data_IF_640124995752
#
_entry.id   IF_640124995752
#
_cell.length_a   1.000
_cell.length_b   1.000
_cell.length_c   1.000
_cell.angle_alpha   90.00
_cell.angle_beta   90.00
_cell.angle_gamma   90.00
#
_symmetry.space_group_name_H-M   'P 1'
#
loop_
_entity.id
_entity.type
_entity.pdbx_description
1 polymer ?
#
# COMPACT_ATOMS: atom_id res chain seq x y z
N UNK A 1 -22.59 10.55 12.94
CA UNK A 1 -21.68 9.35 12.21
C UNK A 1 -20.55 8.89 12.74
N UNK A 2 -20.56 7.72 13.15
CA UNK A 2 -19.01 7.41 13.89
C UNK A 2 -17.90 7.54 12.54
N UNK A 3 -16.72 7.72 13.18
CA UNK A 3 -15.71 7.81 11.55
C UNK A 3 -15.32 6.37 11.46
N UNK A 4 -15.30 6.30 10.55
CA UNK A 4 -14.60 4.98 9.35
C UNK A 4 -13.56 4.92 10.15
N UNK A 5 -12.94 3.19 10.91
CA UNK A 5 -11.93 2.80 11.79
C UNK A 5 -10.74 2.28 10.69
N UNK A 6 -11.17 2.33 9.18
CA UNK A 6 -9.82 1.68 9.01
C UNK A 6 -10.06 2.02 7.45
N UNK A 7 -9.14 2.45 7.08
CA UNK A 7 -9.02 2.78 5.35
C UNK A 7 -8.29 1.90 4.66
N UNK A 8 -8.44 1.19 3.19
CA UNK A 8 -7.93 0.23 2.62
C UNK A 8 -7.26 0.94 1.21
N UNK A 9 -6.28 1.28 0.81
CA UNK A 9 -5.74 1.75 -0.40
C UNK A 9 -5.25 0.54 -1.52
N UNK A 10 -6.04 0.51 -2.65
CA UNK A 10 -5.49 -0.60 -3.21
C UNK A 10 -6.18 -0.59 -4.51
N UNK A 11 -6.31 -0.98 -5.25
CA UNK A 11 -6.83 -1.39 -6.90
C UNK A 11 -8.18 -1.57 -7.14
N UNK A 12 -9.12 -1.40 -7.61
CA UNK A 12 -10.94 -2.03 -7.15
C UNK A 12 -11.04 -3.10 -7.33
N UNK A 13 -10.06 -3.78 -7.45
CA UNK A 13 -10.63 -5.50 -7.09
C UNK A 13 -11.12 -5.52 -5.34
N UNK A 14 -10.53 -4.43 -5.06
CA UNK A 14 -10.57 -4.48 -3.15
C UNK A 14 -11.77 -3.98 -3.18
N UNK A 15 -12.94 -3.06 -3.54
CA UNK A 15 -14.27 -3.12 -3.37
C UNK A 15 -15.44 -4.08 -3.66
N UNK A 16 -14.95 -5.78 -3.87
CA UNK A 16 -15.16 -6.70 -4.40
C UNK A 16 -15.51 -7.71 -3.67
N UNK A 17 -14.78 -6.99 -1.87
CA UNK A 17 -14.60 -7.76 -1.21
C UNK A 17 -16.07 -8.96 -0.85
N UNK A 18 -16.33 -10.08 -0.10
CA UNK A 18 -17.27 -10.79 0.07
C UNK A 18 -17.90 -10.05 1.14
N UNK A 19 -19.10 -9.80 1.59
CA UNK A 19 -20.03 -9.26 2.61
C UNK A 19 -19.51 -7.73 2.93
N UNK A 20 -18.61 -6.87 1.82
CA UNK A 20 -18.54 -5.79 1.52
C UNK A 20 -19.94 -4.85 1.07
N UNK A 21 -20.99 -4.16 2.11
CA UNK A 21 -22.12 -3.33 1.55
C UNK A 21 -21.06 -1.68 1.23
N UNK A 22 -21.30 -1.78 0.61
CA UNK A 22 -21.08 -0.14 0.24
C UNK A 22 -22.40 1.05 0.32
N UNK A 23 -21.82 1.52 0.91
CA UNK A 23 -22.92 2.61 1.78
C UNK A 23 -22.93 3.92 0.95
N UNK A 24 -21.75 4.44 0.28
CA UNK A 24 -22.03 5.82 -0.11
C UNK A 24 -20.34 6.17 -0.68
N UNK A 25 -20.84 6.95 -1.92
CA UNK A 25 -19.34 7.53 -2.78
C UNK A 25 -18.82 8.87 -2.30
N UNK A 26 -17.63 9.32 -1.76
CA UNK A 26 -17.78 10.31 -1.49
C UNK A 26 -16.79 11.59 -2.33
N UNK A 27 -16.57 12.60 -2.92
CA UNK A 27 -15.76 12.91 -4.18
C UNK A 27 -15.28 14.05 -2.22
N UNK A 28 -14.06 13.74 -2.49
CA UNK A 28 -13.16 14.84 -1.74
C UNK A 28 -12.02 15.74 -2.00
N UNK A 29 -12.55 17.16 -1.77
CA UNK A 29 -11.47 18.20 -2.73
C UNK A 29 -10.04 18.17 -1.23
N UNK A 30 -8.74 18.53 -1.47
CA UNK A 30 -8.08 18.51 -0.50
C UNK A 30 -7.07 20.09 -0.92
N UNK A 31 -6.26 20.63 -0.41
CA UNK A 31 -5.55 21.75 -0.68
C UNK A 31 -4.28 21.37 -1.40
N UNK A 32 -4.11 20.09 -1.81
CA UNK A 32 -3.42 19.29 -2.60
C UNK A 32 -3.45 19.25 -4.11
N UNK A 33 -4.94 19.43 -3.94
CA UNK A 33 -5.68 18.77 -5.54
C UNK A 33 -6.40 17.68 -5.17
N UNK A 34 -6.73 17.03 -6.31
CA UNK A 34 -7.84 15.96 -6.52
C UNK A 34 -7.22 14.65 -5.86
N UNK A 35 -7.57 13.63 -4.80
CA UNK A 35 -7.56 12.14 -5.16
C UNK A 35 -7.49 11.52 -6.15
N UNK A 36 -7.07 10.08 -6.25
CA UNK A 36 -7.34 9.83 -7.38
C UNK A 36 -8.51 8.60 -7.60
N UNK A 37 -9.86 9.56 -6.80
CA UNK A 37 -11.02 8.87 -7.18
C UNK A 37 -11.84 9.19 -5.97
N UNK A 38 -13.00 8.71 -5.76
CA UNK A 38 -13.90 9.33 -5.36
C UNK A 38 -13.66 8.28 -3.77
N UNK A 39 -13.77 8.09 -2.36
CA UNK A 39 -13.97 8.00 -1.52
C UNK A 39 -14.87 6.64 -1.36
N UNK A 40 -14.82 5.39 -1.44
CA UNK A 40 -15.98 4.37 -1.47
C UNK A 40 -16.11 4.01 0.10
N UNK A 41 -17.13 4.18 0.72
CA UNK A 41 -17.49 4.07 2.36
C UNK A 41 -18.17 2.75 2.29
N UNK A 42 -18.10 1.90 3.40
CA UNK A 42 -18.96 0.63 3.44
C UNK A 42 -18.86 -0.11 4.39
N UNK A 43 -19.49 -1.55 4.98
CA UNK A 43 -18.80 -2.36 6.11
C UNK A 43 -18.53 -3.05 5.73
N UNK A 44 -17.77 -3.92 6.20
CA UNK A 44 -17.37 -5.03 6.06
C UNK A 44 -17.28 -5.82 7.36
N UNK A 45 -17.98 -6.99 7.24
CA UNK A 45 -18.03 -7.21 8.86
C UNK A 45 -18.78 -6.72 9.95
N UNK A 46 -19.61 -5.67 9.48
CA UNK A 46 -20.82 -4.79 10.50
C UNK A 46 -19.25 -3.46 10.92
N UNK A 47 -17.81 -3.40 10.36
CA UNK A 47 -17.23 -2.37 10.43
C UNK A 47 -16.93 -1.88 9.27
N UNK A 48 -17.50 -0.10 9.83
CA UNK A 48 -17.23 1.07 8.91
C UNK A 48 -15.71 0.59 8.01
N UNK A 49 -15.61 0.91 6.58
CA UNK A 49 -14.27 0.98 6.29
C UNK A 49 -14.27 2.22 5.04
N UNK A 50 -13.36 2.35 4.96
CA UNK A 50 -13.30 3.56 3.28
C UNK A 50 -11.69 2.63 2.85
N UNK A 51 -12.44 2.93 1.50
CA UNK A 51 -11.59 2.52 0.56
C UNK A 51 -11.30 3.35 -1.25
N UNK A 52 -9.71 3.76 -0.91
CA UNK A 52 -9.23 4.58 -1.90
C UNK A 52 -8.82 4.06 -3.29
N UNK A 53 -8.56 4.10 -4.48
CA UNK A 53 -8.26 3.43 -5.56
C UNK A 53 -6.94 4.28 -5.96
N UNK A 54 -5.67 3.90 -5.83
CA UNK A 54 -4.74 4.51 -6.05
C UNK A 54 -4.55 4.71 -7.70
N UNK A 55 -4.84 3.83 -8.21
CA UNK A 55 -4.72 4.45 -9.50
C UNK A 55 -6.14 4.64 -10.42
N UNK A 56 -7.01 5.09 -9.50
CA UNK A 56 -8.17 5.83 -9.86
C UNK A 56 -8.53 4.05 -10.13
N UNK A 57 -10.38 4.62 -10.50
CA UNK A 57 -11.67 3.52 -10.52
C UNK A 57 -10.99 2.64 -11.72
N UNK A 58 -10.52 2.93 -12.68
CA UNK A 58 -10.13 2.63 -14.04
C UNK A 58 -8.46 1.94 -14.40
N UNK A 59 -7.78 2.42 -13.28
CA UNK A 59 -6.48 1.68 -13.10
C UNK A 59 -5.46 2.61 -14.01
N UNK A 60 -5.86 3.69 -14.27
CA UNK A 60 -4.97 4.56 -15.19
C UNK A 60 -4.19 5.58 -14.92
N UNK A 61 -4.20 5.95 -13.81
CA UNK A 61 -3.01 6.72 -13.00
C UNK A 61 -1.75 5.79 -12.60
N UNK A 62 -0.83 6.16 -13.81
CA UNK A 62 0.73 5.49 -13.19
C UNK A 62 1.41 6.17 -11.73
N UNK A 63 2.00 5.02 -11.56
CA UNK A 63 2.54 5.35 -9.90
C UNK A 63 3.22 6.90 -9.87
N UNK A 64 3.87 7.20 -10.62
CA UNK A 64 5.05 8.43 -11.03
C UNK A 64 3.97 9.60 -10.58
N UNK A 65 2.19 9.77 -10.94
CA UNK A 65 1.34 10.35 -11.37
C UNK A 65 0.16 10.32 -10.51
N UNK A 66 0.26 9.59 -9.18
CA UNK A 66 -0.28 9.47 -7.93
C UNK A 66 -0.53 10.55 -7.45
N UNK A 67 -1.66 10.87 -7.13
CA UNK A 67 -1.22 12.48 -6.19
C UNK A 67 -1.55 12.37 -4.79
N UNK A 68 -0.21 11.22 -4.07
CA UNK A 68 -0.02 10.92 -2.62
C UNK A 68 -0.80 11.60 -1.71
N UNK A 69 -0.33 12.92 -1.48
CA UNK A 69 -0.75 13.83 -1.03
C UNK A 69 -2.12 14.22 -1.02
N UNK A 70 -2.70 14.29 -1.67
CA UNK A 70 -4.75 13.88 -1.36
C UNK A 70 -5.40 12.78 -0.89
N UNK A 71 -4.65 11.61 -2.26
CA UNK A 71 -4.84 10.58 -1.40
C UNK A 71 -4.96 10.80 0.44
N UNK A 72 -3.94 10.25 0.55
CA UNK A 72 -3.65 10.22 2.40
C UNK A 72 -4.24 10.96 3.07
N UNK A 73 -3.84 12.77 2.81
CA UNK A 73 -4.97 13.30 3.40
C UNK A 73 -6.04 13.57 3.50
N UNK A 74 -6.82 12.76 2.22
CA UNK A 74 -8.73 12.61 2.01
C UNK A 74 -9.30 11.44 3.44
N UNK A 75 -8.03 10.56 3.08
CA UNK A 75 -8.36 9.61 3.74
C UNK A 75 -8.07 9.67 5.37
N UNK A 76 -7.40 10.82 6.02
CA UNK A 76 -7.25 11.41 7.42
C UNK A 76 -8.14 12.00 7.94
N UNK A 77 -8.60 13.28 6.43
CA UNK A 77 -9.78 13.74 6.98
C UNK A 77 -10.98 13.13 7.09
N UNK A 78 -11.44 11.69 6.53
CA UNK A 78 -11.94 10.83 7.16
C UNK A 78 -12.51 10.50 8.65
N UNK A 79 -11.20 10.71 9.68
CA UNK A 79 -11.16 10.26 10.71
C UNK A 79 -10.84 9.11 11.32
N UNK A 80 -9.75 8.31 9.96
CA UNK A 80 -9.53 6.53 9.82
C UNK A 80 -8.49 6.89 11.27
N UNK A 81 -8.52 5.72 12.13
CA UNK A 81 -7.60 5.37 13.21
C UNK A 81 -6.50 4.59 12.01
N UNK A 82 -6.34 3.79 11.10
CA UNK A 82 -5.55 3.43 10.54
C UNK A 82 -5.89 2.88 8.84
N UNK A 83 -4.70 2.88 8.07
CA UNK A 83 -4.69 2.86 6.65
C UNK A 83 -4.09 1.52 6.52
N UNK A 84 -4.58 0.66 5.86
CA UNK A 84 -3.41 -0.80 5.14
C UNK A 84 -3.60 -0.27 3.94
N UNK A 85 -1.97 -0.24 2.74
CA UNK A 85 -1.82 -0.10 1.91
C UNK A 85 -1.65 -1.28 1.16
N UNK A 86 -2.43 -1.91 -0.30
CA UNK A 86 -2.34 -3.11 -0.95
C UNK A 86 -1.40 -2.57 -1.95
N UNK A 87 -0.50 -3.69 -2.13
CA UNK A 87 0.64 -3.00 -3.18
C UNK A 87 1.20 -4.67 -3.70
N UNK A 88 1.11 -4.18 -5.26
CA UNK A 88 1.40 -5.38 -6.17
C UNK A 88 3.24 -5.47 -6.17
N UNK A 89 3.96 -6.24 -6.07
CA UNK A 89 5.37 -6.19 -6.10
C UNK A 89 6.08 -7.42 -6.73
N UNK A 90 7.69 -6.55 -6.88
CA UNK A 90 8.25 -8.03 -7.39
C UNK A 90 9.11 -8.64 -6.19
N UNK A 91 9.24 -9.88 -5.91
CA UNK A 91 9.90 -10.55 -5.15
C UNK A 91 11.67 -10.60 -5.69
N UNK A 92 12.71 -10.15 -4.39
CA UNK A 92 14.06 -10.07 -5.02
C UNK A 92 14.25 -11.26 -3.99
N UNK A 93 14.65 -11.27 -3.37
CA UNK A 93 14.91 -12.16 -2.27
C UNK A 93 14.19 -13.54 -2.40
N UNK A 94 14.92 -14.78 -2.06
CA UNK A 94 14.59 -16.02 -2.08
C UNK A 94 12.96 -16.75 -1.11
N UNK A 95 12.98 -15.81 -0.43
CA UNK A 95 11.63 -15.90 0.14
C UNK A 95 10.55 -15.02 -0.17
N UNK A 96 10.52 -14.09 -1.27
CA UNK A 96 9.55 -13.26 -1.74
C UNK A 96 9.34 -14.48 -2.72
N UNK A 97 8.35 -15.05 -2.51
CA UNK A 97 7.57 -16.07 -3.48
C UNK A 97 6.68 -15.34 -4.53
N UNK A 98 6.37 -15.55 -5.52
CA UNK A 98 5.10 -15.58 -6.01
C UNK A 98 3.68 -15.62 -6.03
N UNK A 99 2.73 -15.18 -5.55
CA UNK A 99 1.27 -15.66 -4.73
C UNK A 99 1.72 -15.57 -3.43
N UNK A 100 2.51 -14.98 -2.74
CA UNK A 100 2.46 -15.15 -1.36
C UNK A 100 2.13 -13.53 -0.79
N UNK A 101 2.17 -13.55 0.29
CA UNK A 101 1.71 -12.00 0.58
C UNK A 101 3.23 -11.51 1.35
N UNK A 102 3.46 -10.33 1.69
CA UNK A 102 4.60 -9.46 2.24
C UNK A 102 4.24 -8.69 3.43
N UNK A 103 4.27 -8.53 4.58
CA UNK A 103 4.43 -7.36 5.72
C UNK A 103 5.41 -6.91 5.89
N UNK A 104 5.87 -5.98 5.08
CA UNK A 104 7.32 -5.10 5.13
C UNK A 104 7.41 -4.34 6.30
N UNK A 105 8.47 -4.02 7.14
CA UNK A 105 8.93 -3.26 8.22
C UNK A 105 10.02 -2.54 7.27
N UNK A 106 10.58 -2.44 6.92
CA UNK A 106 11.28 -1.48 6.21
C UNK A 106 11.09 -0.74 4.54
N UNK A 107 11.33 0.30 4.39
CA UNK A 107 11.36 1.13 2.83
C UNK A 107 12.93 1.65 2.34
N UNK A 108 12.96 1.98 1.81
CA UNK A 108 14.18 2.63 0.81
C UNK A 108 13.17 3.05 -0.48
N UNK A 109 13.78 4.62 -0.32
CA UNK A 109 13.60 5.67 -1.56
C UNK A 109 14.05 5.54 -2.50
N UNK A 110 13.66 5.00 -3.43
CA UNK A 110 14.43 5.34 -5.20
C UNK A 110 13.35 6.35 -5.84
N UNK A 111 12.65 6.96 -5.37
CA UNK A 111 11.59 7.73 -6.11
C UNK A 111 12.33 9.23 -6.46
N UNK A 112 11.75 9.51 -6.96
CA UNK A 112 11.68 11.26 -7.56
C UNK A 112 10.94 12.21 -7.71
N UNK A 113 10.98 13.57 -7.59
CA UNK A 113 10.09 14.56 -8.29
C UNK A 113 8.56 14.08 -7.79
N UNK A 114 8.12 13.34 -6.98
CA UNK A 114 6.67 12.83 -6.33
C UNK A 114 6.80 14.09 -5.24
N UNK A 115 5.70 14.84 -5.30
CA UNK A 115 5.37 15.66 -4.44
C UNK A 115 5.13 14.42 -2.54
N UNK A 116 6.49 15.14 -1.65
CA UNK A 116 6.56 14.08 -0.66
C UNK A 116 6.27 14.29 0.89
N UNK A 117 5.76 16.04 1.24
CA UNK A 117 5.54 16.24 2.18
C UNK A 117 4.11 17.38 2.07
N UNK A 118 3.79 17.28 3.43
CA UNK A 118 3.04 18.40 3.80
C UNK A 118 3.61 19.95 4.35
N UNK A 119 4.86 19.87 4.48
CA UNK A 119 5.00 20.97 5.41
C UNK A 119 6.26 21.67 3.77
N UNK A 120 5.32 22.44 3.27
CA UNK A 120 5.99 22.85 1.87
C UNK A 120 5.37 24.19 1.65
N UNK A 121 5.82 25.37 1.40
CA UNK A 121 5.41 26.52 0.45
C UNK A 121 6.05 27.57 1.88
N UNK A 122 6.76 28.89 0.95
CA UNK A 122 7.02 29.82 2.18
C UNK A 122 6.45 30.50 2.53
N UNK A 123 5.45 30.04 3.62
CA UNK A 123 4.69 30.23 5.05
C UNK A 123 5.34 29.25 5.99
N UNK A 124 6.32 28.11 6.41
CA UNK A 124 6.34 27.65 7.33
C UNK A 124 7.30 28.04 8.91
N UNK A 125 6.69 28.24 9.76
CA UNK A 125 7.13 28.75 10.87
C UNK A 125 8.02 27.89 11.05
N UNK A 126 8.60 26.81 10.94
CA UNK A 126 9.44 26.16 11.11
C UNK A 126 9.67 24.68 10.41
N UNK A 127 10.69 24.33 10.34
CA UNK A 127 11.12 23.06 9.25
C UNK A 127 10.78 21.64 10.56
N UNK A 128 9.73 21.08 9.78
CA UNK A 128 9.26 19.63 10.30
C UNK A 128 10.24 18.86 9.94
N UNK A 129 10.43 17.63 10.60
CA UNK A 129 11.46 16.64 10.61
C UNK A 129 10.49 15.29 10.93
N UNK A 130 10.25 14.12 10.04
CA UNK A 130 9.22 12.83 11.17
C UNK A 130 10.37 12.01 11.04
N UNK A 131 10.44 11.37 12.20
CA UNK A 131 11.22 10.35 12.10
C UNK A 131 10.93 9.04 11.56
N UNK A 132 11.75 8.22 10.54
CA UNK A 132 11.15 7.59 9.68
C UNK A 132 12.11 6.18 9.93
N UNK A 133 12.40 6.25 11.19
CA UNK A 133 13.81 4.61 11.96
C UNK A 133 12.81 3.76 11.61
N UNK A 134 11.68 3.66 11.86
CA UNK A 134 10.16 2.86 11.77
C UNK A 134 9.42 3.32 11.03
N UNK A 135 9.29 2.65 9.41
CA UNK A 135 8.32 3.78 8.64
C UNK A 135 6.74 3.34 9.00
N UNK A 136 6.20 2.04 9.35
CA UNK A 136 5.24 1.31 9.46
C UNK A 136 4.68 1.08 10.87
N UNK A 137 3.92 1.33 11.40
CA UNK A 137 3.02 1.25 12.10
C UNK A 137 3.33 -0.35 12.86
N UNK A 138 3.77 -0.66 13.96
CA UNK A 138 4.10 -2.08 14.60
C UNK A 138 2.67 -2.65 15.32
N UNK A 139 1.67 -1.65 15.73
CA UNK A 139 0.28 -1.68 15.85
C UNK A 139 -0.26 -2.79 14.76
N UNK A 140 -0.56 -2.37 13.95
CA UNK A 140 -1.23 -2.51 12.55
C UNK A 140 -0.42 -3.75 11.99
N UNK A 141 0.86 -3.41 11.80
CA UNK A 141 1.73 -4.72 11.67
C UNK A 141 1.06 -6.13 12.15
N UNK A 142 1.15 -5.81 13.47
CA UNK A 142 0.69 -7.42 14.18
C UNK A 142 -0.55 -7.43 14.29
N UNK A 143 -1.58 -6.82 14.09
CA UNK A 143 -2.94 -7.00 13.33
C UNK A 143 -2.54 -7.71 12.14
N UNK A 144 -2.14 -7.42 11.34
CA UNK A 144 -1.85 -8.10 9.94
C UNK A 144 -1.04 -9.54 10.02
N UNK A 145 -0.47 -9.54 10.68
CA UNK A 145 0.61 -10.86 11.09
C UNK A 145 -0.45 -11.96 12.19
N UNK A 146 -0.91 -11.71 13.07
CA UNK A 146 -2.16 -12.25 13.73
C UNK A 146 -2.84 -12.80 12.80
N UNK A 147 -3.76 -12.41 12.08
CA UNK A 147 -4.72 -12.84 11.22
C UNK A 147 -4.12 -12.97 9.97
N UNK A 148 -2.66 -13.20 9.40
CA UNK A 148 -1.87 -14.24 8.80
C UNK A 148 -2.11 -15.19 9.28
N UNK A 149 -1.75 -15.36 10.68
CA UNK A 149 -1.05 -16.83 11.36
C UNK A 149 -2.43 -17.12 11.85
N UNK A 150 -3.62 -17.14 12.17
CA UNK A 150 -5.02 -17.81 12.44
C UNK A 150 -5.38 -18.03 10.45
N UNK A 151 -5.16 -17.88 10.04
CA UNK A 151 -5.81 -18.12 8.54
C UNK A 151 -4.74 -19.44 8.07
N UNK A 152 -3.83 -19.55 8.89
CA UNK A 152 -2.27 -19.80 8.00
C UNK A 152 -2.20 -19.69 6.85
N UNK A 153 -1.94 -18.48 6.54
CA UNK A 153 -1.78 -17.64 5.17
C UNK A 153 -0.04 -17.71 4.97
N UNK A 154 0.45 -18.03 3.81
CA UNK A 154 1.83 -17.78 3.50
C UNK A 154 2.36 -16.35 3.39
N UNK A 155 3.13 -16.35 4.46
CA UNK A 155 3.29 -14.51 4.47
C UNK A 155 4.64 -14.46 5.51
N UNK A 156 5.17 -13.64 4.38
CA UNK A 156 6.86 -12.60 4.86
C UNK A 156 6.49 -12.11 5.51
N UNK A 157 6.92 -12.04 7.36
CA UNK A 157 6.74 -11.58 8.18
C UNK A 157 7.57 -10.09 8.19
N UNK A 158 8.52 -9.94 7.58
CA UNK A 158 9.28 -8.70 7.37
C UNK A 158 10.04 -8.57 5.71
N UNK A 159 10.56 -7.71 5.47
CA UNK A 159 11.03 -7.27 4.42
C UNK A 159 11.05 -5.92 4.19
N UNK A 160 12.64 -5.17 3.36
CA UNK A 160 12.64 -4.00 2.83
C UNK A 160 11.95 -3.71 1.67
N UNK A 161 10.93 -2.70 1.44
CA UNK A 161 10.20 -2.42 0.45
C UNK A 161 11.33 -1.64 -0.57
N UNK A 162 12.04 -1.46 -1.83
CA UNK A 162 12.24 -0.49 -2.46
C UNK A 162 11.59 0.08 -3.64
N UNK A 163 11.38 1.29 -3.00
CA UNK A 163 10.47 1.71 -3.79
C UNK A 163 11.23 2.56 -5.11
N UNK A 164 10.05 2.15 -6.16
CA UNK A 164 11.04 2.59 -7.42
C UNK A 164 10.02 3.74 -8.41
N UNK A 165 10.55 4.84 -9.54
CA UNK A 165 9.56 5.49 -9.81
C UNK A 165 8.94 5.03 -10.95
N UNK A 166 9.14 3.80 -11.34
CA UNK A 166 8.06 3.39 -12.40
C UNK A 166 8.21 4.54 -13.95
N UNK A 167 7.20 3.72 -14.78
CA UNK A 167 6.44 3.24 -15.15
C UNK A 167 7.02 2.04 -15.63
N UNK A 168 8.37 1.77 -15.87
CA UNK A 168 9.04 0.48 -16.67
C UNK A 168 9.67 -0.19 -15.26
N UNK A 169 9.48 -1.30 -15.88
CA UNK A 169 9.57 -2.31 -14.89
C UNK A 169 11.53 -1.99 -14.77
N UNK A 170 12.02 -2.82 -13.79
CA UNK A 170 13.46 -2.49 -13.14
C UNK A 170 14.55 -3.52 -14.41
N UNK A 171 15.61 -2.79 -14.71
CA UNK A 171 16.91 -3.92 -14.85
C UNK A 171 17.17 -4.84 -14.17
N UNK A 172 17.74 -5.81 -14.72
CA UNK A 172 18.22 -6.58 -13.82
C UNK A 172 19.39 -6.08 -12.80
N UNK A 173 20.23 -5.44 -13.24
CA UNK A 173 21.33 -4.57 -12.85
C UNK A 173 20.69 -3.96 -11.32
N UNK A 174 19.11 -3.33 -11.69
CA UNK A 174 19.24 -2.54 -10.66
C UNK A 174 18.44 -3.43 -10.18
N UNK A 175 18.50 -4.46 -9.68
CA UNK A 175 17.45 -5.28 -8.85
C UNK A 175 18.61 -5.72 -8.08
N UNK A 176 20.00 -6.36 -8.96
CA UNK A 176 21.18 -6.76 -8.20
C UNK A 176 21.98 -5.67 -7.24
N UNK A 177 21.51 -3.72 -7.66
CA UNK A 177 21.89 -3.03 -6.65
C UNK A 177 21.06 -3.04 -5.59
N UNK A 178 19.64 -3.00 -5.59
CA UNK A 178 18.74 -2.82 -4.50
C UNK A 178 18.80 -4.28 -3.32
N UNK A 179 19.26 -5.31 -4.03
CA UNK A 179 19.67 -6.51 -3.12
C UNK A 179 20.66 -6.30 -2.32
N UNK A 180 21.70 -5.63 -2.47
CA UNK A 180 22.85 -5.26 -1.95
C UNK A 180 22.73 -4.21 -0.84
N UNK A 181 21.59 -3.29 -1.53
CA UNK A 181 21.32 -2.12 -0.43
C UNK A 181 20.12 -2.83 0.38
N UNK A 182 19.94 -3.91 0.72
CA UNK A 182 19.24 -4.75 1.51
C UNK A 182 17.77 -4.81 1.38
N UNK A 183 17.16 -4.55 -0.07
CA UNK A 183 15.92 -4.37 -0.40
C UNK A 183 15.17 -6.25 -0.67
N UNK A 184 14.27 -6.55 -0.08
CA UNK A 184 13.39 -8.07 -0.36
C UNK A 184 12.80 -7.58 -1.27
N UNK A 185 11.72 -6.99 -1.50
CA UNK A 185 11.09 -6.53 -2.41
C UNK A 185 11.10 -5.27 -3.38
N UNK A 186 10.52 -5.33 -4.39
CA UNK A 186 10.16 -3.77 -5.28
C UNK A 186 9.26 -3.58 -5.65
N UNK A 187 8.37 -2.43 -5.33
CA UNK A 187 7.49 -1.74 -6.08
C UNK A 187 7.53 -0.29 -5.74
N UNK A 188 6.54 0.25 -6.98
CA UNK A 188 6.03 1.79 -7.36
C UNK A 188 5.20 2.55 -6.44
N UNK A 189 4.85 1.94 -5.48
CA UNK A 189 3.87 2.62 -4.58
C UNK A 189 4.51 3.03 -3.15
N UNK A 190 5.26 2.57 -2.36
CA UNK A 190 5.50 2.62 -1.12
C UNK A 190 5.78 3.90 -0.53
N UNK A 191 6.68 4.64 -1.29
CA UNK A 191 6.99 6.25 -1.43
C UNK A 191 6.18 6.88 -2.12
N UNK A 192 5.48 8.17 -1.96
CA UNK A 192 5.69 8.53 -0.83
C UNK A 192 4.46 8.41 0.18
N UNK A 193 3.74 7.46 -0.02
CA UNK A 193 2.56 7.09 0.37
C UNK A 193 3.03 6.77 2.23
N UNK A 194 3.76 6.23 2.63
CA UNK A 194 4.60 5.69 3.81
C UNK A 194 4.53 6.82 5.04
N UNK A 195 5.52 8.18 3.88
CA UNK A 195 5.85 9.49 5.12
C UNK A 195 4.68 10.33 4.85
N UNK A 196 4.15 10.73 3.92
CA UNK A 196 3.38 11.33 4.05
C UNK A 196 1.86 10.73 5.07
N UNK A 197 1.84 9.41 5.45
CA UNK A 197 0.98 9.01 6.49
C UNK A 197 1.43 9.25 7.84
N UNK A 198 3.20 9.45 7.79
CA UNK A 198 3.99 9.82 9.20
C UNK A 198 3.58 10.80 9.42
N UNK A 199 3.59 11.87 8.84
CA UNK A 199 3.51 13.49 8.79
C UNK A 199 2.31 13.76 9.95
N UNK A 200 0.94 12.84 8.93
CA UNK A 200 -0.23 13.11 9.96
C UNK A 200 -0.21 12.57 11.10
N UNK A 201 0.45 11.68 11.52
CA UNK A 201 0.09 10.59 12.35
C UNK A 201 -1.12 9.62 12.31
N UNK A 202 -1.00 9.20 10.71
CA UNK A 202 -1.89 7.82 10.64
C UNK A 202 -1.05 6.64 10.48
N UNK A 203 -2.07 5.92 11.40
CA UNK A 203 -1.39 4.47 11.43
C UNK A 203 -1.31 3.64 10.36
N UNK A 204 -0.29 3.51 9.79
CA UNK A 204 -0.25 2.96 8.25
C UNK A 204 0.91 1.78 7.91
N UNK A 205 0.30 0.96 7.37
CA UNK A 205 1.28 -0.02 6.93
C UNK A 205 1.03 -0.77 5.44
N UNK A 206 1.85 -1.13 4.93
CA UNK A 206 1.55 -2.26 3.99
C UNK A 206 1.74 -3.76 3.98
N UNK A 207 0.57 -4.29 2.68
CA UNK A 207 0.02 -5.25 2.97
C UNK A 207 0.54 -5.72 1.21
N UNK A 208 2.12 -6.06 1.10
CA UNK A 208 2.53 -6.52 -0.34
C UNK A 208 1.82 -7.88 -0.70
N UNK A 209 1.84 -8.44 -2.06
CA UNK A 209 1.33 -9.34 -3.13
C UNK A 209 2.34 -9.54 -3.66
N UNK A 210 3.06 -10.34 -3.64
CA UNK A 210 4.45 -10.73 -4.54
C UNK A 210 3.41 -11.34 -6.47
N UNK A 211 3.94 -10.25 -7.10
CA UNK A 211 3.39 -10.63 -8.51
C UNK A 211 4.17 -11.42 -9.48
N UNK A 212 5.58 -10.96 -8.85
CA UNK A 212 6.28 -11.82 -10.17
C UNK A 212 8.02 -12.11 -9.12
N UNK A 213 8.86 -12.84 -10.11
CA UNK A 213 10.09 -12.75 -9.38
C UNK A 213 10.76 -11.68 -9.81
N UNK A 214 11.03 -10.59 -9.16
CA UNK A 214 11.93 -9.34 -10.06
C UNK A 214 13.10 -9.40 -11.11
N UNK A 215 13.11 -8.68 -11.86
CA UNK A 215 13.75 -8.53 -12.91
C UNK A 215 15.30 -8.67 -13.02
N UNK A 216 15.75 -10.43 -13.64
CA UNK A 216 16.99 -11.25 -13.44
C UNK A 216 16.81 -11.88 -11.94
N UNK A 217 15.29 -12.65 -11.52
CA UNK A 217 15.55 -13.17 -10.20
C UNK A 217 14.82 -14.64 -11.07
N UNK A 218 14.55 -14.70 -12.58
CA UNK A 218 13.80 -16.10 -13.24
C UNK A 218 14.31 -15.99 -14.86
N UNK A 219 14.39 -17.11 -15.00
CA UNK A 219 14.53 -16.95 -16.67
C UNK A 219 13.24 -16.46 -17.38
N UNK A 220 14.24 -16.05 -18.08
CA UNK A 220 12.94 -14.73 -19.02
C UNK A 220 12.86 -13.70 -18.65
N UNK A 221 11.67 -12.91 -19.22
CA UNK A 221 11.00 -11.44 -19.49
C UNK A 221 9.62 -12.10 -18.16
N UNK A 222 9.77 -10.90 -17.69
CA UNK A 222 8.35 -10.75 -17.02
C UNK A 222 6.93 -10.62 -17.52
N UNK A 223 6.67 -11.26 -17.58
CA UNK A 223 5.01 -11.05 -18.14
C UNK A 223 3.51 -10.80 -17.81
N UNK A 224 2.87 -9.93 -18.19
CA UNK A 224 1.83 -9.17 -17.84
C UNK A 224 0.78 -10.77 -17.23
N UNK A 225 1.05 -11.54 -18.21
CA UNK A 225 -0.12 -13.03 -17.45
C UNK A 225 0.63 -13.25 -16.59
N UNK A 226 1.51 -13.44 -16.55
CA UNK A 226 2.45 -14.25 -15.07
C UNK A 226 1.80 -13.16 -13.71
N UNK A 227 2.17 -11.87 -14.23
CA UNK A 227 1.37 -11.10 -13.14
C UNK A 227 0.35 -11.28 -12.93
N UNK A 228 -0.84 -10.83 -13.55
CA UNK A 228 -2.18 -11.35 -13.40
C UNK A 228 -2.43 -12.51 -12.52
N UNK A 229 -1.91 -14.02 -12.90
CA UNK A 229 -2.21 -14.75 -12.37
C UNK A 229 -2.07 -14.54 -11.11
N UNK A 230 -0.72 -14.43 -10.58
CA UNK A 230 -0.53 -14.32 -9.67
C UNK A 230 -1.04 -12.83 -8.42
N UNK A 231 -1.19 -12.03 -8.67
CA UNK A 231 -1.94 -11.38 -8.19
C UNK A 231 -3.55 -11.84 -7.69
N UNK A 232 -4.25 -12.60 -8.80
CA UNK A 232 -5.43 -13.31 -8.78
C UNK A 232 -5.93 -14.02 -7.38
N UNK A 233 -4.50 -15.21 -7.03
CA UNK A 233 -4.03 -15.85 -6.08
C UNK A 233 -4.03 -14.98 -4.45
N UNK A 234 -2.96 -14.13 -5.25
CA UNK A 234 -2.63 -13.10 -4.02
C UNK A 234 -3.82 -12.33 -3.30
N UNK A 235 -4.25 -11.88 -4.06
CA UNK A 235 -5.71 -11.35 -4.20
C UNK A 235 -6.45 -11.48 -3.20
N UNK A 236 -6.86 -12.93 -3.30
CA UNK A 236 -7.67 -13.62 -2.80
C UNK A 236 -7.46 -13.61 -1.59
N UNK A 237 -6.12 -13.80 -1.12
CA UNK A 237 -5.28 -13.51 0.48
C UNK A 237 -5.76 -12.83 1.18
N UNK A 238 -5.41 -11.67 0.46
CA UNK A 238 -5.72 -10.13 0.77
C UNK A 238 -7.06 -9.88 1.38
N UNK A 239 -8.37 -10.48 0.36
CA UNK A 239 -9.29 -9.92 0.86
C UNK A 239 -9.89 -10.94 2.36
N UNK A 240 -9.11 -12.18 2.61
CA UNK A 240 -9.45 -13.19 3.73
C UNK A 240 -8.64 -12.21 4.56
N UNK A 241 -7.45 -11.88 4.84
CA UNK A 241 -6.69 -11.32 5.59
C UNK A 241 -7.39 -9.31 6.23
N UNK A 242 -7.24 -8.71 5.13
CA UNK A 242 -8.30 -8.09 5.85
C UNK A 242 -9.48 -8.05 6.31
N UNK A 243 -10.80 -8.91 5.45
CA UNK A 243 -11.69 -9.25 6.55
C UNK A 243 -11.48 -10.32 8.05
N UNK A 244 -10.02 -10.97 8.19
CA UNK A 244 -9.89 -10.89 9.53
C UNK A 244 -9.38 -9.98 10.07
N UNK A 245 -8.47 -9.03 10.03
CA UNK A 245 -8.34 -8.39 10.18
C UNK A 245 -8.95 -6.90 11.04
N UNK A 246 -10.19 -6.89 10.11
CA UNK A 246 -11.33 -5.87 10.49
C UNK A 246 -12.14 -6.58 11.35
N UNK A 247 -12.49 -7.86 11.61
CA UNK A 247 -13.01 -8.68 12.66
C UNK A 247 -12.47 -8.24 13.76
N UNK A 248 -11.11 -8.20 13.91
CA UNK A 248 -10.77 -7.80 15.08
C UNK A 248 -10.37 -6.48 15.89
N UNK A 249 -10.92 -5.68 15.20
CA UNK A 249 -10.85 -4.28 15.55
C UNK A 249 -12.30 -4.45 16.63
N UNK A 250 -13.45 -4.59 16.35
CA UNK A 250 -14.59 -5.04 17.00
C UNK A 250 -14.52 -5.16 18.66
#
# INVERSE_FOLDING_TARGET
>A
MTAPRLAIIGGTGLTRLKDLEITHRRVMHTPYGEPSGPLVFGHLNGIETVFLPRHGARHTIPPHQVNYRANVWALHNTGVEAAIAVAAVGGITECMQPGQLAIPDQIIDYTWSRANTYFEGGHLDEVTHVDMTWPYCPEVREKLLNAAGELELPVCEQGTYGATQGPRLETAAEIDRMERDGCDLVGMTGMPETALARELGLSYAACAVIANRAAGRSKGEITMDEIGRNLETGMEQVKRLLARVIASLD
#
